data_IF_096701383143
#
_entry.id   IF_096701383143
#
_cell.length_a   1.000
_cell.length_b   1.000
_cell.length_c   1.000
_cell.angle_alpha   90.00
_cell.angle_beta   90.00
_cell.angle_gamma   90.00
#
_symmetry.space_group_name_H-M   'P 1'
#
loop_
_entity.id
_entity.type
_entity.pdbx_description
1 polymer ?
#
# COMPACT_ATOMS: atom_id res chain seq x y z
N UNK A 1 8.38 -12.50 -21.53
CA UNK A 1 7.46 -12.70 -20.66
C UNK A 1 6.26 -13.58 -21.02
N UNK A 2 5.45 -14.19 -20.21
CA UNK A 2 4.72 -14.90 -20.86
C UNK A 2 3.11 -14.22 -21.37
N UNK A 3 2.72 -14.56 -22.59
CA UNK A 3 1.90 -13.25 -22.94
C UNK A 3 0.42 -13.93 -22.77
N UNK A 4 -0.50 -13.27 -21.86
CA UNK A 4 -1.35 -13.64 -21.20
C UNK A 4 -1.95 -11.94 -21.62
N UNK A 5 -2.90 -12.87 -22.18
CA UNK A 5 -4.30 -12.31 -22.76
C UNK A 5 -5.48 -11.38 -21.50
N UNK A 6 -5.61 -10.35 -21.41
CA UNK A 6 -6.49 -10.02 -20.70
C UNK A 6 -7.68 -9.22 -21.07
N UNK A 7 -8.55 -9.49 -20.77
CA UNK A 7 -9.66 -8.57 -21.31
C UNK A 7 -10.08 -7.26 -20.66
N UNK A 8 -10.07 -7.77 -19.40
CA UNK A 8 -10.60 -6.39 -18.42
C UNK A 8 -9.54 -6.75 -16.97
N UNK A 9 -9.17 -5.58 -16.41
CA UNK A 9 -8.75 -6.13 -15.08
C UNK A 9 -9.27 -4.49 -14.37
N UNK A 10 -9.59 -4.84 -13.16
CA UNK A 10 -10.26 -3.86 -12.30
C UNK A 10 -9.56 -4.15 -10.89
N UNK A 11 -8.94 -2.90 -10.27
CA UNK A 11 -9.34 -3.28 -8.61
C UNK A 11 -10.04 -2.08 -7.74
N UNK A 12 -10.79 -2.88 -6.76
CA UNK A 12 -11.61 -1.61 -5.26
C UNK A 12 -10.01 -2.32 -4.49
N UNK A 13 -9.85 -1.00 -3.93
CA UNK A 13 -9.18 -1.19 -2.73
C UNK A 13 -9.77 -0.69 -1.70
N UNK A 14 -9.62 -0.92 -0.48
CA UNK A 14 -10.27 -0.37 0.86
C UNK A 14 -9.50 -0.12 1.93
N UNK A 15 -9.29 0.57 2.99
CA UNK A 15 -8.39 0.92 3.91
C UNK A 15 -9.14 1.26 5.07
N UNK A 16 -8.86 0.86 6.57
CA UNK A 16 -9.53 1.02 7.86
C UNK A 16 -8.06 1.99 8.34
N UNK A 17 -8.65 3.47 8.33
CA UNK A 17 -7.46 4.11 8.88
C UNK A 17 -8.41 4.96 10.49
N UNK A 18 -7.56 4.84 11.47
CA UNK A 18 -7.49 5.46 12.45
C UNK A 18 -6.68 7.05 12.56
N UNK A 19 -7.63 8.05 13.26
CA UNK A 19 -6.64 9.19 14.05
C UNK A 19 -7.52 9.50 15.36
N UNK A 20 -6.98 9.78 16.17
CA UNK A 20 -7.29 10.06 17.26
C UNK A 20 -6.25 10.29 18.48
N UNK A 21 -6.75 11.02 19.34
CA UNK A 21 -6.18 11.73 20.78
C UNK A 21 -5.98 13.30 20.35
N UNK A 22 -5.13 14.14 20.91
CA UNK A 22 -5.08 15.47 21.15
C UNK A 22 -3.27 16.21 21.26
N UNK A 23 -3.54 17.13 20.48
CA UNK A 23 -2.19 17.56 20.26
C UNK A 23 -2.10 18.37 21.62
N UNK A 24 -2.88 19.05 22.06
CA UNK A 24 -2.65 19.42 23.10
C UNK A 24 -2.16 18.59 24.44
N UNK A 25 -2.59 17.50 24.56
CA UNK A 25 -2.49 16.43 25.15
C UNK A 25 -0.96 15.65 25.03
N UNK A 26 -0.93 15.87 23.81
CA UNK A 26 0.37 14.57 23.12
C UNK A 26 -0.04 13.57 23.03
N UNK A 27 -1.47 13.07 22.68
CA UNK A 27 -1.96 11.84 22.73
C UNK A 27 -2.12 11.09 21.46
N UNK A 28 -1.88 12.28 20.11
CA UNK A 28 -2.21 11.94 19.01
C UNK A 28 -1.23 10.52 18.51
N UNK A 29 -2.22 9.73 17.96
CA UNK A 29 -1.88 8.51 17.50
C UNK A 29 -3.22 8.33 15.84
N UNK A 30 -2.17 7.96 14.96
CA UNK A 30 -3.16 7.38 13.97
C UNK A 30 -2.27 5.93 13.35
N UNK A 31 -3.02 5.61 12.56
CA UNK A 31 -2.33 4.13 11.72
C UNK A 31 -3.77 3.43 10.64
N UNK A 32 -3.64 2.56 10.58
CA UNK A 32 -4.37 1.46 9.09
C UNK A 32 -4.58 -0.03 9.78
N UNK A 33 -5.44 -0.34 10.45
CA UNK A 33 -5.46 -1.90 11.01
C UNK A 33 -5.92 -2.76 10.12
N UNK A 34 -6.83 -2.58 8.90
CA UNK A 34 -6.40 -3.77 7.75
C UNK A 34 -6.51 -2.42 6.36
N UNK A 35 -6.04 -3.29 5.13
CA UNK A 35 -6.23 -2.54 3.49
C UNK A 35 -6.82 -4.08 2.71
N UNK A 36 -7.54 -4.07 2.33
CA UNK A 36 -8.31 -4.90 1.23
C UNK A 36 -8.16 -5.04 0.03
N UNK A 37 -7.94 -5.85 -1.24
CA UNK A 37 -7.78 -5.34 -2.60
C UNK A 37 -8.79 -6.35 -2.69
N UNK A 38 -9.76 -5.97 -3.92
CA UNK A 38 -10.79 -6.89 -4.77
C UNK A 38 -10.44 -6.58 -6.13
N UNK A 39 -10.05 -7.79 -6.94
CA UNK A 39 -9.55 -8.21 -8.48
C UNK A 39 -11.03 -8.17 -8.73
N UNK A 40 -11.24 -7.63 -9.73
CA UNK A 40 -12.41 -8.26 -10.94
C UNK A 40 -11.63 -8.16 -12.03
N UNK A 41 -11.18 -9.67 -12.76
CA UNK A 41 -10.59 -9.84 -13.81
C UNK A 41 -11.05 -10.61 -14.72
N UNK A 42 -11.38 -10.61 -15.86
CA UNK A 42 -11.66 -11.20 -17.17
C UNK A 42 -11.09 -11.34 -18.59
N UNK A 43 -10.93 -13.00 -18.51
CA UNK A 43 -9.76 -13.23 -19.53
C UNK A 43 -10.29 -14.82 -19.93
N UNK A 44 -10.14 -15.34 -20.97
CA UNK A 44 -9.90 -16.14 -21.89
C UNK A 44 -9.38 -17.44 -21.61
N UNK A 45 -8.24 -17.03 -20.84
CA UNK A 45 -7.15 -17.91 -20.50
C UNK A 45 -7.16 -18.87 -19.26
N UNK A 46 -6.36 -19.92 -19.01
CA UNK A 46 -6.54 -21.02 -18.22
C UNK A 46 -6.31 -19.98 -16.70
N UNK A 47 -7.26 -20.21 -15.73
CA UNK A 47 -7.17 -20.17 -14.11
C UNK A 47 -5.99 -19.42 -14.20
N UNK A 48 -5.25 -20.78 -13.32
CA UNK A 48 -3.55 -21.39 -13.16
C UNK A 48 -2.74 -20.13 -13.87
N UNK A 49 -2.92 -19.82 -15.05
CA UNK A 49 -1.61 -18.84 -15.66
C UNK A 49 -2.40 -17.51 -15.44
N UNK A 50 -3.96 -17.13 -14.92
CA UNK A 50 -4.36 -15.62 -14.62
C UNK A 50 -3.75 -15.60 -13.14
N UNK A 51 -3.99 -16.90 -12.35
CA UNK A 51 -3.78 -16.90 -10.70
C UNK A 51 -2.18 -16.20 -10.43
N UNK A 52 -0.80 -16.86 -12.03
CA UNK A 52 0.31 -16.91 -11.18
C UNK A 52 0.58 -14.78 -12.13
N UNK A 53 0.18 -14.92 -13.09
CA UNK A 53 0.30 -13.33 -13.49
C UNK A 53 -0.27 -12.38 -12.22
N UNK A 54 -0.91 -12.91 -11.84
CA UNK A 54 -2.11 -11.77 -10.36
C UNK A 54 -0.77 -11.98 -9.14
N UNK A 55 -0.48 -12.63 -8.79
CA UNK A 55 0.49 -13.41 -8.09
C UNK A 55 1.96 -12.04 -8.34
N UNK A 56 2.24 -12.29 -9.64
CA UNK A 56 3.32 -11.66 -10.18
C UNK A 56 3.09 -10.17 -10.03
N UNK A 57 2.03 -9.82 -10.12
CA UNK A 57 1.63 -7.84 -9.87
C UNK A 57 1.84 -7.74 -8.43
N UNK A 58 0.93 -8.42 -7.64
CA UNK A 58 1.03 -8.35 -6.31
C UNK A 58 2.89 -7.95 -5.78
N UNK A 59 3.34 -8.72 -6.53
CA UNK A 59 4.87 -9.11 -5.98
C UNK A 59 5.59 -7.83 -6.55
N UNK A 60 4.87 -7.17 -7.78
CA UNK A 60 5.24 -5.79 -8.24
C UNK A 60 4.82 -4.62 -7.81
N UNK A 61 3.64 -5.03 -6.98
CA UNK A 61 3.02 -3.29 -6.61
C UNK A 61 3.69 -3.02 -5.68
N UNK A 62 4.03 -1.68 -6.11
CA UNK A 62 4.73 -0.74 -4.95
C UNK A 62 3.95 -0.43 -3.48
N UNK A 63 2.97 -0.26 -3.56
CA UNK A 63 2.25 0.22 -2.42
C UNK A 63 2.01 -1.23 -1.58
N UNK A 64 1.78 -2.40 -2.42
CA UNK A 64 1.25 -3.35 -1.36
C UNK A 64 2.74 -3.70 -0.93
N UNK A 65 3.83 -3.59 -1.69
CA UNK A 65 5.48 -4.32 -1.29
C UNK A 65 5.50 -2.95 0.33
N UNK A 66 5.18 -1.48 -0.20
CA UNK A 66 5.18 -0.29 1.15
C UNK A 66 4.65 -0.53 2.42
N UNK A 67 3.20 -1.34 2.31
CA UNK A 67 1.97 -1.70 3.49
C UNK A 67 3.18 -2.61 4.01
N UNK A 68 3.74 -3.74 3.47
CA UNK A 68 3.68 -5.49 4.07
C UNK A 68 5.59 -5.05 4.78
N UNK A 69 6.35 -4.64 3.83
CA UNK A 69 7.75 -4.55 4.09
C UNK A 69 7.90 -3.46 5.52
N UNK A 70 7.55 -2.26 5.69
CA UNK A 70 7.11 -1.18 6.25
C UNK A 70 9.11 -0.56 6.30
N UNK A 71 9.25 0.25 5.31
CA UNK A 71 10.78 0.67 5.28
C UNK A 71 11.02 1.67 6.47
N UNK A 72 12.07 1.92 6.24
CA UNK A 72 12.84 3.10 7.44
C UNK A 72 12.38 4.50 6.65
N UNK A 73 11.11 5.07 7.00
CA UNK A 73 11.40 6.58 6.96
C UNK A 73 12.07 7.41 8.12
N UNK A 74 12.69 8.87 6.85
CA UNK A 74 13.61 9.74 7.84
C UNK A 74 13.56 10.77 7.45
N UNK A 75 12.34 11.54 8.35
CA UNK A 75 12.62 13.14 8.30
C UNK A 75 13.47 13.88 8.71
N UNK A 76 13.41 14.71 8.23
CA UNK A 76 14.32 16.48 8.49
C UNK A 76 14.07 17.55 8.33
N UNK A 77 13.97 18.05 10.02
CA UNK A 77 13.32 19.01 10.26
C UNK A 77 14.68 20.52 10.13
N UNK A 78 14.18 21.60 9.51
CA UNK A 78 15.26 22.96 9.85
C UNK A 78 13.54 23.88 10.03
N UNK A 79 14.24 24.39 11.25
CA UNK A 79 13.38 25.24 11.94
C UNK A 79 14.48 26.38 12.51
N UNK A 80 14.11 27.31 11.48
CA UNK A 80 14.68 28.88 11.98
C UNK A 80 15.93 28.81 11.41
N UNK A 81 16.77 28.44 10.38
CA UNK A 81 17.80 27.99 10.49
C UNK A 81 18.82 26.61 10.70
N UNK A 82 18.85 26.21 11.48
CA UNK A 82 19.46 25.18 12.17
C UNK A 82 18.57 23.92 12.17
N UNK A 83 18.92 22.51 11.90
CA UNK A 83 18.31 21.16 11.77
C UNK A 83 18.04 21.07 12.96
N UNK A 84 16.79 20.40 13.37
CA UNK A 84 16.62 19.84 14.35
C UNK A 84 15.59 18.31 14.20
N UNK A 85 16.01 17.69 15.38
CA UNK A 85 15.31 16.09 15.29
C UNK A 85 14.09 16.17 15.53
N UNK A 86 13.43 15.50 15.08
CA UNK A 86 11.71 15.23 15.52
C UNK A 86 11.09 14.29 15.33
N UNK A 87 11.53 12.86 15.43
CA UNK A 87 11.63 11.75 15.19
C UNK A 87 11.97 10.84 16.86
#
# INVERSE_FOLDING_TARGET
>A
MKEVGICSAKVHVEMDYYLKGSVADNTVKNGVTEIRSFFDVESEQQEEDLIEVIRLAKKGCFAENLVKTGVPLKSVCTLNGPKVNID
#
